data_IF_697572273994
#
_entry.id   IF_697572273994
#
_cell.length_a   1.000
_cell.length_b   1.000
_cell.length_c   1.000
_cell.angle_alpha   90.00
_cell.angle_beta   90.00
_cell.angle_gamma   90.00
#
_symmetry.space_group_name_H-M   'P 1'
#
loop_
_entity.id
_entity.type
_entity.pdbx_description
1 polymer ?
#
# COMPACT_ATOMS: atom_id res chain seq x y z
N UNK A 1 -48.82 -24.58 -21.85
CA UNK A 1 -48.17 -23.10 -22.16
C UNK A 1 -47.05 -23.21 -21.24
N UNK A 2 -45.63 -23.57 -20.99
CA UNK A 2 -44.99 -24.04 -19.57
C UNK A 2 -44.06 -22.23 -20.08
N UNK A 3 -44.27 -21.59 -18.98
CA UNK A 3 -43.70 -20.27 -18.98
C UNK A 3 -42.33 -20.88 -18.37
N UNK A 4 -41.09 -20.57 -19.13
CA UNK A 4 -39.36 -21.17 -19.13
C UNK A 4 -39.55 -19.38 -18.05
N UNK A 5 -38.94 -19.66 -17.07
CA UNK A 5 -38.56 -18.18 -16.43
C UNK A 5 -36.74 -18.50 -16.35
N UNK A 6 -36.28 -17.17 -17.95
CA UNK A 6 -34.68 -17.45 -17.41
C UNK A 6 -34.14 -17.10 -16.34
N UNK A 7 -33.74 -17.41 -15.47
CA UNK A 7 -32.78 -16.86 -14.49
C UNK A 7 -31.59 -16.27 -14.95
N UNK A 8 -31.66 -15.30 -14.75
CA UNK A 8 -30.58 -14.20 -15.33
C UNK A 8 -29.36 -14.40 -14.43
N UNK A 9 -28.38 -14.83 -14.47
CA UNK A 9 -27.15 -15.17 -13.74
C UNK A 9 -26.47 -13.45 -13.64
N UNK A 10 -26.91 -13.36 -12.48
CA UNK A 10 -25.86 -11.78 -12.11
C UNK A 10 -24.60 -12.64 -11.79
N UNK A 11 -23.66 -12.48 -12.85
CA UNK A 11 -22.54 -12.65 -12.80
C UNK A 11 -21.94 -11.67 -11.82
N UNK A 12 -22.15 -11.23 -10.48
CA UNK A 12 -21.01 -10.43 -9.91
C UNK A 12 -19.77 -10.87 -9.77
N UNK A 13 -19.39 -10.01 -10.42
CA UNK A 13 -17.96 -9.89 -10.95
C UNK A 13 -17.15 -9.73 -9.70
N UNK A 14 -17.10 -10.71 -8.96
CA UNK A 14 -15.98 -11.41 -7.85
C UNK A 14 -14.22 -10.89 -9.29
N UNK A 15 -14.61 -9.62 -8.83
CA UNK A 15 -13.03 -9.50 -9.43
C UNK A 15 -11.39 -10.29 -8.72
N UNK A 16 -11.29 -11.02 -9.19
CA UNK A 16 -10.36 -12.28 -8.68
C UNK A 16 -9.01 -11.54 -8.45
N UNK A 17 -8.96 -10.82 -7.21
CA UNK A 17 -8.30 -10.11 -6.59
C UNK A 17 -7.00 -11.20 -5.63
N UNK A 18 -7.78 -12.46 -5.54
CA UNK A 18 -7.15 -13.41 -4.93
C UNK A 18 -5.91 -13.52 -5.32
N UNK A 19 -5.67 -13.25 -6.58
CA UNK A 19 -4.40 -14.12 -7.56
C UNK A 19 -3.75 -12.80 -6.96
N UNK A 20 -3.72 -11.71 -6.30
CA UNK A 20 -2.60 -10.99 -5.39
C UNK A 20 -1.90 -11.43 -4.40
N UNK A 21 -2.81 -12.35 -3.74
CA UNK A 21 -2.35 -12.84 -2.50
C UNK A 21 -0.77 -13.13 -2.58
N UNK A 22 0.15 -12.94 -1.59
CA UNK A 22 1.59 -13.65 -1.35
C UNK A 22 1.52 -14.89 -0.94
N UNK A 23 2.06 -16.00 -1.65
CA UNK A 23 2.49 -16.96 -0.44
C UNK A 23 3.41 -17.04 0.86
N UNK A 24 3.41 -17.59 1.59
CA UNK A 24 4.76 -17.57 2.74
C UNK A 24 5.99 -16.87 2.41
N UNK A 25 6.34 -17.33 1.30
CA UNK A 25 8.02 -17.09 0.85
C UNK A 25 7.69 -15.77 -0.28
N UNK A 26 6.84 -15.66 -0.48
CA UNK A 26 6.55 -14.75 -1.45
C UNK A 26 6.41 -12.57 -0.94
N UNK A 27 6.73 -12.07 -1.33
CA UNK A 27 6.26 -10.57 -1.10
C UNK A 27 6.48 -9.60 -2.05
N UNK A 28 5.87 -8.71 -2.71
CA UNK A 28 5.89 -7.22 -3.02
C UNK A 28 7.24 -6.76 -2.95
N UNK A 29 7.86 -6.22 -4.02
CA UNK A 29 9.59 -5.42 -3.81
C UNK A 29 9.31 -4.49 -4.68
N UNK A 30 9.88 -3.90 -4.32
CA UNK A 30 10.41 -2.36 -5.41
C UNK A 30 10.65 -1.37 -4.64
N UNK A 31 11.31 -0.36 -5.20
CA UNK A 31 12.45 0.88 -4.89
C UNK A 31 11.08 2.04 -4.88
N UNK A 32 11.53 3.26 -4.28
CA UNK A 32 10.47 4.49 -4.59
C UNK A 32 10.71 5.08 -5.66
N UNK A 33 9.37 6.02 -6.25
CA UNK A 33 9.85 6.51 -7.77
C UNK A 33 10.92 7.82 -7.65
N UNK A 34 11.72 7.47 -8.51
CA UNK A 34 13.47 8.68 -8.18
C UNK A 34 12.33 10.12 -8.27
N UNK A 35 11.15 9.93 -9.67
CA UNK A 35 11.29 11.58 -9.98
C UNK A 35 10.54 12.77 -8.71
N UNK A 36 10.85 13.62 -8.85
CA UNK A 36 10.80 14.84 -7.71
C UNK A 36 9.47 15.19 -7.20
N UNK A 37 8.26 14.66 -8.20
CA UNK A 37 6.69 14.94 -8.01
C UNK A 37 6.24 13.52 -7.60
N UNK A 38 6.92 13.01 -7.16
CA UNK A 38 6.64 11.49 -6.70
C UNK A 38 7.24 11.05 -5.12
N UNK A 39 7.62 12.24 -4.72
CA UNK A 39 8.08 12.35 -3.64
C UNK A 39 8.61 13.31 -3.08
N UNK A 40 8.42 13.48 -1.56
CA UNK A 40 8.42 14.51 -0.31
C UNK A 40 8.76 13.70 0.81
N UNK A 41 9.62 14.23 1.38
CA UNK A 41 10.13 13.46 2.98
C UNK A 41 11.21 12.08 2.99
N UNK A 42 11.34 11.65 1.78
CA UNK A 42 11.97 10.39 1.94
C UNK A 42 13.01 10.16 0.92
N UNK A 43 13.43 9.80 0.91
CA UNK A 43 15.58 9.76 0.33
C UNK A 43 15.13 8.61 -1.06
N UNK A 44 15.73 9.19 -2.12
CA UNK A 44 15.81 8.22 -3.58
C UNK A 44 15.97 6.62 -3.35
N UNK A 45 16.71 6.27 -2.12
CA UNK A 45 17.51 4.71 -1.70
C UNK A 45 16.19 4.35 -1.37
N UNK A 46 14.97 4.65 -0.83
CA UNK A 46 13.54 3.87 0.14
C UNK A 46 13.50 2.86 -1.24
N UNK A 47 13.64 1.50 -0.17
CA UNK A 47 12.91 0.32 -0.62
C UNK A 47 11.72 -0.03 0.21
N UNK A 48 11.04 -0.65 -0.30
CA UNK A 48 9.19 -1.47 0.37
C UNK A 48 9.67 -2.46 -0.13
N UNK A 49 8.96 -3.41 0.95
CA UNK A 49 8.30 -5.01 1.26
C UNK A 49 6.76 -5.04 1.65
N UNK A 50 6.07 -5.22 0.91
CA UNK A 50 4.84 -5.75 1.01
C UNK A 50 4.37 -7.05 0.97
N UNK A 51 3.80 -7.56 2.27
CA UNK A 51 2.95 -9.11 1.82
C UNK A 51 1.66 -8.68 1.75
N UNK A 52 0.76 -9.40 1.34
CA UNK A 52 -0.63 -9.14 1.35
C UNK A 52 -1.67 -10.44 1.36
N UNK A 53 -2.54 -10.79 1.80
CA UNK A 53 -3.45 -11.28 1.42
C UNK A 53 -4.85 -10.83 0.89
N UNK A 54 -5.10 -10.62 -0.39
CA UNK A 54 -5.94 -9.72 -1.21
C UNK A 54 -7.58 -10.08 -0.94
N UNK A 55 -7.72 -11.49 -0.29
CA UNK A 55 -9.17 -11.95 -0.02
C UNK A 55 -9.66 -11.09 1.09
N UNK A 56 -8.42 -10.83 1.77
CA UNK A 56 -8.91 -9.75 2.82
C UNK A 56 -9.13 -8.17 3.06
N UNK A 57 -8.89 -7.73 1.38
CA UNK A 57 -8.91 -6.14 1.25
C UNK A 57 -9.63 -5.21 1.71
N UNK A 58 -11.30 -6.15 1.71
CA UNK A 58 -12.64 -5.64 2.29
C UNK A 58 -13.35 -6.20 3.67
N UNK A 59 -12.54 -6.63 4.22
CA UNK A 59 -12.29 -7.16 5.85
C UNK A 59 -12.32 -6.23 7.22
N UNK A 60 -12.41 -6.17 8.13
CA UNK A 60 -12.09 -5.77 9.21
C UNK A 60 -10.61 -6.32 9.88
N UNK A 61 -10.04 -6.99 9.05
CA UNK A 61 -8.66 -7.29 9.78
C UNK A 61 -7.80 -6.79 8.89
N UNK A 62 -6.20 -6.65 8.99
CA UNK A 62 -5.06 -6.36 8.61
C UNK A 62 -5.15 -7.34 7.57
N UNK A 63 -4.90 -7.07 6.12
CA UNK A 63 -4.58 -7.89 4.57
C UNK A 63 -3.46 -7.50 4.29
N UNK A 64 -2.53 -7.47 5.39
CA UNK A 64 -1.19 -7.47 4.83
C UNK A 64 0.13 -6.35 6.04
N UNK A 65 1.42 -6.42 5.01
CA UNK A 65 2.39 -5.96 6.24
C UNK A 65 3.46 -4.87 5.38
N UNK A 66 3.31 -3.78 5.79
CA UNK A 66 4.66 -3.16 5.11
C UNK A 66 6.34 -2.86 5.90
N UNK A 67 6.86 -3.20 4.81
CA UNK A 67 8.42 -3.27 5.52
C UNK A 67 9.27 -1.94 4.51
N UNK A 68 10.55 -1.04 5.07
CA UNK A 68 11.10 -0.18 4.21
C UNK A 68 12.30 -0.28 4.61
N UNK A 69 13.52 -0.27 3.61
CA UNK A 69 14.72 -0.28 4.27
C UNK A 69 15.28 0.52 3.44
N UNK A 70 16.23 1.47 3.95
CA UNK A 70 17.51 2.27 3.04
C UNK A 70 18.37 2.41 3.98
N UNK A 71 19.63 1.65 3.02
CA UNK A 71 20.90 1.34 3.79
C UNK A 71 22.03 2.73 4.14
N UNK A 72 22.51 2.24 5.14
CA UNK A 72 23.42 3.49 6.03
C UNK A 72 24.32 3.83 4.58
N UNK A 73 24.57 5.26 5.25
CA UNK A 73 25.61 5.93 4.25
C UNK A 73 26.73 6.21 4.90
N UNK A 74 27.73 6.85 4.59
CA UNK A 74 29.04 7.53 5.55
C UNK A 74 28.46 8.45 6.92
N UNK A 75 27.63 9.21 6.34
CA UNK A 75 26.29 10.71 6.93
C UNK A 75 25.11 9.78 7.77
N UNK A 76 24.60 8.53 7.32
CA UNK A 76 23.47 8.29 8.00
C UNK A 76 23.54 6.88 8.05
N UNK A 77 22.61 6.36 9.65
CA UNK A 77 22.41 5.01 9.69
C UNK A 77 21.59 4.53 8.66
N UNK A 78 21.36 3.19 8.95
CA UNK A 78 20.46 2.64 7.92
C UNK A 78 18.98 3.02 8.95
N UNK A 79 17.95 3.08 7.98
CA UNK A 79 16.60 3.96 8.23
C UNK A 79 15.42 2.50 8.01
N UNK A 80 14.45 2.05 8.91
CA UNK A 80 13.47 1.47 8.73
C UNK A 80 11.98 2.11 8.97
N UNK A 81 11.69 3.02 7.96
CA UNK A 81 10.17 3.76 8.61
C UNK A 81 9.03 2.78 9.02
N UNK A 82 8.80 1.98 7.83
CA UNK A 82 8.40 0.66 8.18
C UNK A 82 9.24 -1.08 8.91
N UNK A 83 8.50 -0.94 9.93
CA UNK A 83 9.31 -2.55 10.62
C UNK A 83 8.28 -3.41 10.81
N UNK A 84 7.76 -3.93 9.39
CA UNK A 84 6.43 -5.19 10.13
C UNK A 84 4.55 -4.06 10.52
N UNK A 85 4.80 -3.32 9.45
CA UNK A 85 3.29 -2.21 9.85
C UNK A 85 1.95 -2.87 9.24
N UNK A 86 1.53 -2.96 10.02
CA UNK A 86 -0.01 -3.47 9.49
C UNK A 86 -0.85 -2.33 8.78
N UNK A 87 -1.27 -2.73 7.52
CA UNK A 87 -2.38 -2.58 6.72
C UNK A 87 -3.60 -2.58 7.68
N UNK A 88 -3.85 -1.34 8.47
CA UNK A 88 -4.89 -1.21 8.88
C UNK A 88 -6.31 -0.70 8.47
N UNK A 89 -7.48 -1.26 8.09
CA UNK A 89 -8.33 -0.52 7.66
C UNK A 89 -8.76 -0.22 8.31
N UNK A 90 -9.46 1.20 7.66
CA UNK A 90 -9.93 2.04 8.42
C UNK A 90 -12.19 2.27 8.34
N UNK A 91 -12.41 1.30 9.24
CA UNK A 91 -13.93 0.76 8.91
C UNK A 91 -15.17 1.31 8.43
N UNK A 92 -15.29 2.77 8.79
CA UNK A 92 -16.13 4.01 8.18
C UNK A 92 -16.14 4.30 6.76
N UNK A 93 -15.14 3.88 5.87
CA UNK A 93 -14.58 3.92 5.05
C UNK A 93 -15.29 2.79 4.06
N UNK A 94 -15.81 1.57 4.15
CA UNK A 94 -15.75 1.08 3.36
C UNK A 94 -16.84 0.58 2.69
N UNK A 95 -17.77 1.65 3.25
CA UNK A 95 -19.03 2.32 2.41
C UNK A 95 -18.84 3.56 2.22
N UNK A 96 -18.00 4.58 2.24
CA UNK A 96 -17.73 5.77 1.87
C UNK A 96 -17.60 6.39 0.18
N UNK A 97 -17.98 6.79 -0.10
CA UNK A 97 -17.33 7.64 -1.94
C UNK A 97 -15.72 7.77 -1.54
N UNK A 98 -15.58 8.14 -0.51
CA UNK A 98 -13.99 8.17 -0.30
C UNK A 98 -12.98 7.09 -0.69
N UNK A 99 -13.69 5.77 -0.68
CA UNK A 99 -13.35 4.56 -1.03
C UNK A 99 -13.63 4.40 -2.49
N UNK A 100 -13.83 5.05 -3.26
CA UNK A 100 -14.46 4.85 -4.60
C UNK A 100 -13.53 5.85 -5.23
N UNK A 101 -12.38 6.09 -5.29
CA UNK A 101 -10.97 6.62 -5.68
C UNK A 101 -10.57 5.81 -7.18
N UNK A 102 -10.63 6.22 -8.10
CA UNK A 102 -9.95 5.97 -9.37
C UNK A 102 -8.67 6.57 -9.07
N UNK A 103 -7.36 6.03 -9.89
CA UNK A 103 -6.51 6.40 -9.69
C UNK A 103 -5.58 6.19 -11.13
N UNK A 104 -6.22 7.07 -12.14
CA UNK A 104 -5.82 6.30 -13.81
C UNK A 104 -6.27 5.15 -14.01
N UNK A 105 -6.07 4.51 -15.52
CA UNK A 105 -6.15 3.47 -16.10
C UNK A 105 -5.14 2.51 -15.38
N UNK A 106 -5.33 1.28 -15.84
CA UNK A 106 -4.51 -0.15 -15.55
C UNK A 106 -4.70 -0.40 -14.21
N UNK A 107 -5.75 -0.01 -13.72
CA UNK A 107 -5.62 -0.47 -11.81
C UNK A 107 -6.92 -1.68 -11.78
N UNK A 108 -7.08 -2.66 -10.98
CA UNK A 108 -8.02 -3.52 -10.87
C UNK A 108 -8.64 -3.10 -9.60
N UNK A 109 -7.72 -2.71 -8.70
CA UNK A 109 -8.44 -2.35 -7.46
C UNK A 109 -7.79 -1.46 -6.78
N UNK A 110 -8.04 -0.24 -6.16
CA UNK A 110 -7.77 1.19 -5.40
C UNK A 110 -8.32 1.22 -3.61
N UNK A 111 -7.61 1.05 -2.64
CA UNK A 111 -7.81 1.00 -1.62
C UNK A 111 -7.08 1.22 -0.62
N UNK A 112 -7.82 1.64 0.72
CA UNK A 112 -6.98 2.94 1.11
C UNK A 112 -6.66 2.23 2.93
N UNK A 113 -5.55 2.61 2.92
CA UNK A 113 -5.16 1.75 4.63
C UNK A 113 -4.62 3.05 5.78
N UNK A 114 -4.77 2.91 6.64
CA UNK A 114 -4.35 3.27 8.20
C UNK A 114 -2.54 2.80 8.03
N UNK A 115 -1.30 3.63 8.12
CA UNK A 115 -0.59 2.64 8.93
C UNK A 115 0.47 3.39 9.40
N UNK A 116 0.73 3.05 10.65
CA UNK A 116 2.05 3.49 11.60
C UNK A 116 3.44 3.61 11.23
N UNK A 117 4.30 4.11 11.69
CA UNK A 117 5.63 4.21 11.66
C UNK A 117 6.41 2.93 12.78
N UNK A 118 7.34 2.80 12.40
CA UNK A 118 7.92 2.31 13.60
C UNK A 118 8.27 3.10 15.15
N UNK A 119 8.83 3.88 14.46
CA UNK A 119 8.66 5.25 15.25
C UNK A 119 7.16 5.76 16.22
N UNK A 120 7.04 5.56 17.31
CA UNK A 120 6.14 5.51 18.34
C UNK A 120 5.47 6.81 18.19
N UNK A 121 6.47 8.00 18.35
CA UNK A 121 6.35 9.35 18.71
C UNK A 121 5.57 9.50 16.87
N UNK A 122 6.05 9.44 15.85
CA UNK A 122 5.48 9.51 14.47
C UNK A 122 4.14 9.75 14.33
N UNK A 123 3.72 10.89 13.63
CA UNK A 123 1.95 10.79 12.81
C UNK A 123 1.59 9.48 12.03
N UNK A 124 0.83 8.75 12.18
CA UNK A 124 0.24 8.21 11.10
C UNK A 124 -0.20 8.23 10.03
N UNK A 125 0.06 7.25 9.13
CA UNK A 125 0.12 7.76 7.36
C UNK A 125 -1.21 6.66 6.86
N UNK A 126 -1.69 7.44 5.47
CA UNK A 126 -2.39 6.52 4.46
C UNK A 126 -1.41 6.06 4.10
N UNK A 127 -2.04 4.16 3.29
CA UNK A 127 -0.91 3.74 2.70
C UNK A 127 -2.45 3.14 1.55
N UNK A 128 -2.31 3.90 0.27
CA UNK A 128 -3.18 4.01 -0.69
C UNK A 128 -2.62 2.57 -1.74
N UNK A 129 -3.48 1.52 -1.49
CA UNK A 129 -3.17 0.42 -2.26
C UNK A 129 -4.03 0.69 -3.61
N UNK A 130 -2.96 0.11 -4.72
CA UNK A 130 -3.51 -0.07 -6.36
C UNK A 130 -3.12 -1.19 -6.35
N UNK A 131 -4.21 -2.34 -7.18
CA UNK A 131 -3.46 -3.55 -7.58
C UNK A 131 -3.75 -3.25 -9.15
N UNK A 132 -2.60 -3.41 -9.74
CA UNK A 132 -2.13 -3.07 -11.20
C UNK A 132 -2.45 -4.48 -12.26
N UNK A 133 -3.12 -4.36 -13.30
CA UNK A 133 -3.35 -5.21 -14.31
C UNK A 133 -2.40 -6.03 -14.46
N UNK A 134 -1.19 -5.43 -14.32
CA UNK A 134 -0.10 -6.86 -15.02
C UNK A 134 0.53 -7.61 -13.51
N UNK A 135 -0.29 -7.38 -12.38
CA UNK A 135 -0.03 -8.49 -10.99
C UNK A 135 0.96 -7.57 -10.39
N UNK A 136 1.50 -6.33 -10.69
CA UNK A 136 2.19 -5.80 -9.77
C UNK A 136 1.11 -4.52 -8.10
N UNK A 137 1.90 -3.96 -7.81
CA UNK A 137 1.06 -3.45 -6.59
C UNK A 137 1.83 -2.17 -6.51
N UNK A 138 0.89 -0.96 -6.26
CA UNK A 138 1.23 0.51 -6.82
C UNK A 138 0.79 0.70 -5.02
N UNK A 139 1.88 1.30 -4.04
CA UNK A 139 1.61 1.45 -2.93
C UNK A 139 2.04 3.13 -2.65
N UNK A 140 1.11 4.22 -2.40
CA UNK A 140 1.01 5.91 -2.38
C UNK A 140 0.70 6.25 -0.46
N UNK A 141 2.19 6.52 -0.06
CA UNK A 141 2.31 7.04 0.99
C UNK A 141 2.19 7.66 1.45
N UNK A 142 1.37 8.70 2.59
CA UNK A 142 0.78 9.92 1.83
C UNK A 142 0.75 10.65 4.11
N UNK A 143 1.34 11.65 3.95
CA UNK A 143 0.84 12.41 5.54
C UNK A 143 1.39 13.53 4.88
N UNK A 144 0.01 14.00 5.73
CA UNK A 144 -0.03 15.82 5.66
C UNK A 144 1.11 16.24 6.32
N UNK A 145 1.33 15.89 7.55
CA UNK A 145 2.64 16.24 8.92
C UNK A 145 2.34 17.99 8.97
N UNK A 146 3.33 18.59 9.78
CA UNK A 146 3.74 20.05 9.75
C UNK A 146 4.17 20.85 8.54
N UNK A 147 3.73 21.94 8.75
CA UNK A 147 4.39 22.75 7.87
C UNK A 147 5.69 23.51 8.85
N UNK A 148 5.81 23.26 9.39
CA UNK A 148 6.95 24.15 10.62
C UNK A 148 8.18 23.41 10.32
N UNK A 149 9.36 24.05 9.72
CA UNK A 149 10.24 23.49 9.36
C UNK A 149 11.49 23.07 10.41
N UNK A 150 11.27 23.10 11.30
CA UNK A 150 11.33 22.90 12.54
C UNK A 150 10.62 21.57 13.41
N UNK A 151 9.78 21.01 12.79
CA UNK A 151 9.18 19.82 13.08
C UNK A 151 9.71 18.55 13.33
N UNK A 152 9.84 17.53 13.95
CA UNK A 152 10.67 16.46 14.32
C UNK A 152 10.02 15.67 13.16
N UNK A 153 10.94 14.74 12.60
CA UNK A 153 10.82 13.77 11.09
C UNK A 153 9.81 13.46 11.27
N UNK A 154 9.24 12.68 12.38
CA UNK A 154 8.19 11.78 12.29
C UNK A 154 6.72 12.90 12.37
N UNK A 155 6.65 14.45 12.19
CA UNK A 155 5.93 15.00 12.07
C UNK A 155 5.96 15.35 10.53
N UNK A 156 6.62 14.79 9.92
CA UNK A 156 7.05 15.85 8.72
C UNK A 156 6.06 15.85 7.43
N UNK A 157 6.16 16.38 6.55
CA UNK A 157 5.30 15.67 5.46
C UNK A 157 5.85 14.99 4.73
N UNK A 158 5.11 13.46 4.35
CA UNK A 158 5.61 12.46 3.42
C UNK A 158 4.38 12.73 2.64
N UNK A 159 5.31 12.06 1.03
CA UNK A 159 4.97 11.52 -0.19
C UNK A 159 5.77 10.77 -0.04
N UNK A 160 5.26 8.96 -1.28
CA UNK A 160 6.06 8.54 -1.51
C UNK A 160 5.24 7.89 -2.57
N UNK A 161 5.74 7.40 -3.65
CA UNK A 161 5.04 5.91 -4.71
C UNK A 161 5.92 4.99 -4.98
N UNK A 162 5.55 4.16 -4.74
CA UNK A 162 6.63 2.62 -4.85
C UNK A 162 5.66 1.74 -5.71
N UNK A 163 6.12 1.89 -7.01
CA UNK A 163 6.13 0.71 -7.80
C UNK A 163 6.02 -0.92 -7.41
N UNK A 164 5.70 -1.91 -6.80
CA UNK A 164 6.30 -3.29 -6.33
C UNK A 164 5.74 -4.13 -7.51
N UNK A 165 6.73 -5.27 -7.34
CA UNK A 165 6.69 -6.30 -8.45
C UNK A 165 6.28 -7.83 -7.41
N UNK A 166 5.89 -8.84 -7.32
CA UNK A 166 5.81 -9.92 -6.61
C UNK A 166 7.22 -10.53 -7.05
N UNK A 167 7.93 -11.40 -5.85
CA UNK A 167 9.41 -12.25 -5.93
C UNK A 167 9.46 -13.36 -5.13
N UNK A 168 9.83 -14.12 -5.56
CA UNK A 168 9.95 -14.91 -4.24
C UNK A 168 11.54 -14.39 -3.28
N UNK A 169 10.94 -15.02 -1.91
CA UNK A 169 12.14 -14.26 -1.00
C UNK A 169 11.26 -12.93 0.03
N UNK A 170 12.29 -12.22 0.37
CA UNK A 170 12.00 -10.80 1.21
C UNK A 170 12.52 -9.73 0.92
N UNK A 171 12.84 -9.62 -0.47
CA UNK A 171 13.20 -8.48 -1.75
C UNK A 171 14.95 -7.90 -1.00
N UNK A 172 15.62 -9.20 -0.48
CA UNK A 172 17.31 -8.93 -0.29
C UNK A 172 17.61 -7.80 0.57
N UNK A 173 16.49 -7.53 1.58
CA UNK A 173 16.97 -6.67 2.67
C UNK A 173 16.28 -6.85 4.27
#
# INVERSE_FOLDING_TARGET
MFAQLLVAGTAAGCNDVARFSTKPHEAYCGAITLGSPFREGLSPRVQMRLTLDATRLDGDESPGRLWTFEAATQTRPERRLFDGAELRPIPPLAHDPLSQFEMGDGRERNTLFAVSPSETMAEGMLAFLSLRSDGGVEVRLVRAGSEDPDADEGRRPIFGMFSLVRREGQCGF
#
